data_IF_497594541554
#
_entry.id   IF_497594541554
#
_cell.length_a   1.000
_cell.length_b   1.000
_cell.length_c   1.000
_cell.angle_alpha   90.00
_cell.angle_beta   90.00
_cell.angle_gamma   90.00
#
_symmetry.space_group_name_H-M   'P 1'
#
loop_
_entity.id
_entity.type
_entity.pdbx_description
1 polymer ?
#
# COMPACT_ATOMS: atom_id res chain seq x y z
N UNK A 1 -17.35 20.17 -1.31
CA UNK A 1 -16.38 18.83 -0.56
C UNK A 1 -17.46 18.92 0.80
N UNK A 2 -16.62 20.01 1.30
CA UNK A 2 -16.80 19.33 2.61
C UNK A 2 -18.64 19.29 3.03
N UNK A 3 -19.80 19.67 2.19
CA UNK A 3 -21.02 19.04 2.62
C UNK A 3 -20.89 17.76 2.21
N UNK A 4 -20.22 17.17 1.51
CA UNK A 4 -20.57 15.86 0.79
C UNK A 4 -19.68 15.13 1.89
N UNK A 5 -18.46 15.38 2.74
CA UNK A 5 -18.23 14.89 3.27
C UNK A 5 -19.19 14.49 4.67
N UNK A 6 -19.36 15.71 5.15
CA UNK A 6 -20.48 15.66 6.18
C UNK A 6 -21.60 14.93 6.01
N UNK A 7 -22.47 14.76 4.67
CA UNK A 7 -23.27 14.02 4.33
C UNK A 7 -22.89 12.70 4.81
N UNK A 8 -21.75 12.11 3.97
CA UNK A 8 -21.60 11.05 4.20
C UNK A 8 -20.40 10.40 5.48
N UNK A 9 -20.45 11.18 5.94
CA UNK A 9 -19.55 10.83 7.84
C UNK A 9 -18.22 10.74 7.73
N UNK A 10 -17.33 11.25 6.46
CA UNK A 10 -16.15 11.28 6.02
C UNK A 10 -15.31 12.37 6.95
N UNK A 11 -14.59 11.52 7.64
CA UNK A 11 -13.58 13.10 8.02
C UNK A 11 -12.26 13.62 7.59
N UNK A 12 -12.58 14.67 6.99
CA UNK A 12 -11.24 15.01 5.97
C UNK A 12 -10.03 15.41 7.10
N UNK A 13 -8.99 14.82 6.45
CA UNK A 13 -7.59 15.22 7.01
C UNK A 13 -7.34 15.81 6.01
N UNK A 14 -6.52 17.20 6.31
CA UNK A 14 -5.44 18.29 5.30
C UNK A 14 -4.34 18.58 6.04
N UNK A 15 -3.12 18.19 4.93
CA UNK A 15 -1.75 18.58 5.96
C UNK A 15 -1.19 20.12 5.29
N UNK A 16 -0.54 20.33 6.49
CA UNK A 16 -0.02 21.68 5.75
C UNK A 16 0.41 22.30 4.51
N UNK A 17 0.24 23.52 3.98
CA UNK A 17 0.51 23.51 2.57
C UNK A 17 2.30 23.39 2.42
N UNK A 18 2.63 23.23 1.69
CA UNK A 18 4.58 23.09 1.33
C UNK A 18 4.82 21.84 2.43
N UNK A 19 4.30 21.06 2.90
CA UNK A 19 4.25 20.02 4.01
C UNK A 19 4.37 18.43 3.29
N UNK A 20 4.61 18.39 1.89
CA UNK A 20 4.62 16.50 1.59
C UNK A 20 4.80 15.65 2.63
N UNK A 21 5.88 15.39 3.44
CA UNK A 21 6.40 14.53 4.13
C UNK A 21 4.90 13.77 4.87
N UNK A 22 4.15 15.16 5.52
CA UNK A 22 2.59 14.01 5.93
C UNK A 22 1.86 13.39 5.32
N UNK A 23 2.29 13.52 3.43
CA UNK A 23 1.31 12.93 2.61
C UNK A 23 2.02 11.17 2.36
N UNK A 24 0.60 10.65 2.69
CA UNK A 24 1.36 9.22 2.39
C UNK A 24 1.21 8.90 1.26
N UNK A 25 -0.06 9.48 0.36
CA UNK A 25 0.13 9.44 -1.35
C UNK A 25 1.68 9.28 -2.12
N UNK A 26 2.15 10.71 -1.76
CA UNK A 26 3.38 11.08 -2.01
C UNK A 26 4.55 9.64 -2.27
N UNK A 27 4.52 8.85 -1.13
CA UNK A 27 5.53 7.47 -1.65
C UNK A 27 4.72 6.77 -2.25
N UNK A 28 3.31 6.98 -2.65
CA UNK A 28 2.85 5.67 -3.59
C UNK A 28 2.80 6.31 -4.91
N UNK A 29 2.61 7.54 -4.97
CA UNK A 29 3.06 8.10 -6.26
C UNK A 29 4.46 7.94 -7.15
N UNK A 30 5.66 7.79 -6.27
CA UNK A 30 6.56 7.62 -5.84
C UNK A 30 6.80 6.40 -7.08
N UNK A 31 5.92 5.18 -6.57
CA UNK A 31 6.02 3.92 -6.58
C UNK A 31 5.18 3.45 -7.95
N UNK A 32 4.30 4.42 -8.41
CA UNK A 32 3.37 4.37 -9.47
C UNK A 32 4.13 4.99 -10.48
N UNK A 33 5.14 5.84 -10.67
CA UNK A 33 6.13 6.17 -11.51
C UNK A 33 6.76 5.60 -12.14
N UNK A 34 7.67 4.34 -11.96
CA UNK A 34 8.43 3.63 -12.57
C UNK A 34 7.06 2.89 -13.95
N UNK A 35 6.60 2.54 -13.17
CA UNK A 35 5.83 1.38 -13.92
C UNK A 35 5.20 1.93 -15.39
N UNK A 36 4.89 3.00 -15.09
CA UNK A 36 3.67 4.14 -15.83
C UNK A 36 5.06 4.51 -16.58
N UNK A 37 6.60 5.18 -16.43
CA UNK A 37 6.82 5.60 -17.42
C UNK A 37 7.17 3.93 -18.18
N UNK A 38 8.06 2.86 -17.82
CA UNK A 38 8.11 1.74 -18.66
C UNK A 38 7.22 1.30 -19.59
N UNK A 39 5.73 1.40 -19.27
CA UNK A 39 5.07 1.03 -20.12
C UNK A 39 4.42 1.94 -20.80
N UNK A 40 4.84 3.19 -20.54
CA UNK A 40 3.89 4.33 -21.69
C UNK A 40 5.06 4.79 -22.74
N UNK A 41 6.14 4.80 -21.94
CA UNK A 41 7.61 5.19 -22.84
C UNK A 41 7.64 6.21 -23.53
N UNK A 42 6.85 6.27 -25.14
CA UNK A 42 7.19 7.67 -25.91
C UNK A 42 5.35 8.04 -26.42
N UNK A 43 4.72 6.95 -26.12
CA UNK A 43 2.96 6.87 -26.28
C UNK A 43 2.22 7.55 -24.97
N UNK A 44 2.47 8.97 -24.52
CA UNK A 44 1.92 9.37 -23.31
C UNK A 44 0.46 9.59 -23.49
N UNK A 45 -0.27 9.54 -24.43
CA UNK A 45 -1.67 9.46 -24.86
C UNK A 45 -2.12 8.49 -24.59
N UNK A 46 -1.50 7.33 -24.36
CA UNK A 46 -2.17 5.70 -23.65
C UNK A 46 -2.36 5.80 -22.22
N UNK A 47 -1.50 6.26 -21.72
CA UNK A 47 -1.35 5.87 -20.34
C UNK A 47 -2.75 5.33 -19.14
N UNK A 48 -3.78 6.05 -19.97
CA UNK A 48 -4.98 5.55 -19.04
C UNK A 48 -4.98 4.07 -18.91
N UNK A 49 -5.04 3.43 -20.51
CA UNK A 49 -5.46 2.25 -20.79
C UNK A 49 -4.24 1.36 -19.52
N UNK A 50 -3.44 1.83 -19.81
CA UNK A 50 -1.67 0.83 -18.77
C UNK A 50 -2.18 0.80 -17.46
N UNK A 51 -3.39 1.79 -16.62
CA UNK A 51 -3.03 1.88 -15.25
C UNK A 51 -3.65 0.39 -14.50
N UNK A 52 -4.66 -0.55 -15.19
CA UNK A 52 -5.44 -1.66 -14.80
C UNK A 52 -4.62 -2.46 -14.47
N UNK A 53 -3.40 -2.45 -15.43
CA UNK A 53 -2.01 -3.70 -15.19
C UNK A 53 -1.62 -3.03 -14.31
N UNK A 54 -0.51 -1.87 -14.10
CA UNK A 54 0.02 -1.13 -12.82
C UNK A 54 -0.33 -1.66 -11.82
N UNK A 55 -1.70 -1.52 -11.52
CA UNK A 55 -2.90 -1.66 -9.88
C UNK A 55 -2.66 -2.75 -9.78
N UNK A 56 -3.07 -3.87 -10.66
CA UNK A 56 -2.26 -5.52 -10.70
C UNK A 56 -1.27 -5.78 -10.13
N UNK A 57 -0.18 -5.43 -11.30
CA UNK A 57 1.12 -5.78 -10.36
C UNK A 57 1.36 -5.06 -8.98
N UNK A 58 1.09 -3.53 -8.81
CA UNK A 58 1.37 -3.02 -7.20
C UNK A 58 0.47 -3.50 -6.09
N UNK A 59 -0.92 -4.51 -6.84
CA UNK A 59 -1.65 -5.34 -5.36
C UNK A 59 -1.00 -6.33 -5.49
N UNK A 60 -0.18 -7.15 -6.23
CA UNK A 60 0.26 -8.52 -6.37
C UNK A 60 1.51 -8.70 -5.97
N UNK A 61 2.04 -7.66 -5.72
CA UNK A 61 3.58 -7.50 -5.17
C UNK A 61 3.79 -7.42 -3.50
N UNK A 62 4.34 -8.17 -3.23
CA UNK A 62 4.80 -8.19 -1.76
C UNK A 62 5.84 -7.09 -1.09
N UNK A 63 5.19 -6.35 -0.23
CA UNK A 63 5.64 -5.30 0.63
C UNK A 63 6.73 -6.06 1.53
N UNK A 64 7.67 -5.33 1.40
CA UNK A 64 9.44 -6.27 2.31
C UNK A 64 8.53 -5.45 3.66
N UNK A 65 8.11 -4.56 4.30
CA UNK A 65 7.56 -4.41 5.35
C UNK A 65 6.51 -5.01 6.12
N UNK A 66 5.47 -5.75 5.71
CA UNK A 66 4.64 -6.43 5.42
C UNK A 66 4.59 -8.16 5.33
N UNK A 67 5.68 -8.12 4.55
CA UNK A 67 5.59 -9.72 3.88
C UNK A 67 4.50 -9.99 2.79
N UNK A 68 3.61 -9.33 2.94
CA UNK A 68 2.31 -9.71 2.13
C UNK A 68 1.65 -8.53 1.12
N UNK A 69 0.86 -9.18 0.30
CA UNK A 69 0.82 -8.63 -0.96
C UNK A 69 -0.51 -7.34 -0.65
N UNK A 70 -0.91 -6.52 -1.41
CA UNK A 70 -1.92 -5.60 -1.00
C UNK A 70 -3.31 -6.35 -1.43
N UNK A 71 -3.34 -6.99 -2.55
CA UNK A 71 -4.28 -7.64 -2.96
C UNK A 71 -4.98 -8.55 -1.14
N UNK A 72 -4.08 -9.49 -0.65
CA UNK A 72 -4.00 -10.54 0.38
C UNK A 72 -4.90 -9.38 1.60
N UNK A 73 -3.92 -8.02 2.28
CA UNK A 73 -4.76 -7.43 2.74
C UNK A 73 -5.84 -6.74 2.53
N UNK A 74 -6.70 -6.57 1.52
CA UNK A 74 -7.75 -6.04 0.95
C UNK A 74 -8.84 -7.15 1.26
N UNK A 75 -8.39 -8.07 0.63
CA UNK A 75 -9.64 -9.06 -0.09
C UNK A 75 -9.46 -10.62 0.72
N UNK A 76 -8.42 -10.77 1.80
CA UNK A 76 -8.14 -11.64 2.28
C UNK A 76 -7.54 -12.90 1.40
N UNK A 77 -7.09 -12.63 0.40
CA UNK A 77 -7.14 -13.47 -1.00
C UNK A 77 -6.28 -13.34 -1.72
N UNK A 78 -4.83 -14.03 -2.59
CA UNK A 78 -4.39 -13.22 -3.52
C UNK A 78 -5.61 -12.87 -4.81
N UNK A 79 -4.97 -11.99 -5.84
CA UNK A 79 -5.72 -11.85 -7.14
C UNK A 79 -5.70 -12.67 -7.82
N UNK A 80 -5.97 -12.82 -8.69
CA UNK A 80 -5.67 -14.27 -9.82
C UNK A 80 -5.12 -13.42 -11.08
N UNK A 81 -4.55 -14.32 -11.45
CA UNK A 81 -4.17 -13.61 -13.11
C UNK A 81 -5.10 -14.13 -14.27
N UNK A 82 -5.42 -13.71 -15.36
CA UNK A 82 -6.25 -14.11 -16.30
C UNK A 82 -5.77 -15.87 -16.81
N UNK A 83 -4.46 -16.13 -17.14
CA UNK A 83 -4.15 -17.49 -17.49
C UNK A 83 -4.46 -18.16 -15.99
N UNK A 84 -4.42 -17.66 -14.68
CA UNK A 84 -5.25 -18.87 -13.81
C UNK A 84 -6.66 -19.00 -13.34
N UNK A 85 -7.46 -17.89 -13.91
CA UNK A 85 -8.90 -18.42 -14.50
C UNK A 85 -9.40 -19.63 -15.21
N UNK A 86 -8.22 -19.01 -16.61
CA UNK A 86 -8.91 -20.00 -17.44
C UNK A 86 -8.60 -21.25 -16.92
N UNK A 87 -6.89 -21.59 -16.14
CA UNK A 87 -6.71 -23.01 -16.67
C UNK A 87 -7.57 -23.92 -14.56
N UNK A 88 -8.22 -22.69 -14.35
CA UNK A 88 -8.64 -23.11 -12.45
C UNK A 88 -9.69 -23.92 -12.87
N UNK A 89 -9.32 -25.38 -12.93
CA UNK A 89 -10.21 -26.62 -12.87
C UNK A 89 -10.99 -26.85 -11.01
N UNK A 90 -10.43 -25.82 -10.24
CA UNK A 90 -10.62 -25.83 -8.79
C UNK A 90 -12.22 -25.14 -8.78
N UNK A 91 -12.54 -24.32 -9.76
CA UNK A 91 -13.83 -23.74 -9.17
C UNK A 91 -14.61 -25.05 -10.31
N UNK A 92 -14.44 -25.81 -10.96
CA UNK A 92 -15.55 -26.42 -11.30
C UNK A 92 -15.64 -27.62 -10.54
N UNK A 93 -14.82 -27.80 -8.85
CA UNK A 93 -14.49 -28.71 -8.31
C UNK A 93 -15.08 -28.27 -7.07
N UNK A 94 -15.14 -26.89 -6.99
CA UNK A 94 -15.33 -26.57 -5.29
C UNK A 94 -16.47 -25.72 -5.29
N UNK A 95 -17.54 -25.79 -6.47
CA UNK A 95 -19.34 -25.28 -6.75
C UNK A 95 -19.98 -26.12 -5.87
N UNK A 96 -19.22 -27.41 -5.72
CA UNK A 96 -19.88 -28.27 -5.05
C UNK A 96 -19.70 -28.26 -3.48
N UNK A 97 -18.99 -27.85 -2.87
CA UNK A 97 -18.27 -27.64 -1.67
C UNK A 97 -18.49 -26.37 -0.74
N UNK A 98 -19.37 -25.39 -1.12
CA UNK A 98 -19.52 -24.21 -0.35
C UNK A 98 -20.51 -24.55 0.77
N UNK A 99 -19.75 -24.86 2.07
CA UNK A 99 -20.49 -25.49 3.08
C UNK A 99 -18.99 -25.44 4.39
N UNK A 100 -19.15 -25.29 5.27
CA UNK A 100 -19.41 -24.18 6.36
C UNK A 100 -18.46 -23.46 7.22
N UNK A 101 -17.28 -23.22 6.29
CA UNK A 101 -15.90 -23.00 7.25
C UNK A 101 -15.63 -21.61 6.82
N UNK A 102 -16.41 -20.42 6.35
CA UNK A 102 -15.86 -19.26 6.58
C UNK A 102 -15.42 -19.03 7.71
N UNK A 103 -15.83 -18.72 8.81
CA UNK A 103 -16.15 -18.44 10.37
C UNK A 103 -15.05 -18.44 10.83
N UNK A 104 -14.37 -20.14 11.05
CA UNK A 104 -13.02 -20.09 11.05
C UNK A 104 -11.59 -19.25 10.70
N UNK A 105 -11.79 -19.03 8.89
CA UNK A 105 -11.12 -18.16 7.89
C UNK A 105 -10.74 -17.07 8.24
N UNK A 106 -12.22 -16.35 8.47
CA UNK A 106 -12.33 -14.85 8.59
C UNK A 106 -11.33 -14.47 10.57
N UNK A 107 -11.73 -15.45 10.87
CA UNK A 107 -11.13 -14.86 12.71
C UNK A 107 -9.59 -15.98 12.55
N UNK A 108 -9.35 -16.45 11.84
CA UNK A 108 -7.66 -16.51 11.32
C UNK A 108 -7.27 -15.03 10.39
N UNK A 109 -7.77 -14.53 9.63
CA UNK A 109 -7.41 -13.26 8.64
C UNK A 109 -7.30 -12.31 10.06
N UNK A 110 -8.46 -12.44 10.72
CA UNK A 110 -8.43 -11.18 11.44
C UNK A 110 -7.50 -10.92 12.94
N UNK A 111 -6.93 -12.24 13.19
CA UNK A 111 -5.70 -12.33 14.12
C UNK A 111 -4.48 -11.72 13.27
N UNK A 112 -4.62 -12.59 12.25
CA UNK A 112 -3.24 -11.88 11.28
C UNK A 112 -3.10 -10.21 10.58
N UNK A 113 -4.20 -9.67 10.68
CA UNK A 113 -4.43 -8.22 10.17
C UNK A 113 -3.70 -7.71 11.08
N UNK A 114 -4.36 -8.33 12.47
CA UNK A 114 -3.37 -7.02 14.06
C UNK A 114 -1.66 -7.61 14.24
N UNK A 115 -1.48 -8.55 13.83
CA UNK A 115 -0.24 -9.08 14.08
C UNK A 115 0.59 -7.92 12.25
N UNK A 116 -0.29 -7.86 11.36
CA UNK A 116 0.45 -7.37 10.23
C UNK A 116 0.73 -5.58 10.76
N UNK A 117 -0.65 -5.28 11.13
CA UNK A 117 -0.37 -3.73 12.18
C UNK A 117 0.54 -3.76 13.37
N UNK A 118 0.80 -4.66 14.07
CA UNK A 118 1.81 -4.45 14.96
C UNK A 118 3.18 -4.19 14.27
N UNK A 119 3.25 -5.10 13.35
CA UNK A 119 4.37 -4.92 12.90
C UNK A 119 4.67 -3.61 11.58
N UNK A 120 3.76 -3.28 11.07
CA UNK A 120 3.52 -1.81 10.00
C UNK A 120 4.17 -0.98 11.64
N UNK A 121 3.73 -0.83 12.54
CA UNK A 121 3.36 0.27 13.74
C UNK A 121 5.14 0.17 14.01
N UNK A 122 5.93 -1.02 14.41
CA UNK A 122 6.99 -1.10 14.90
C UNK A 122 7.88 -0.79 13.69
N UNK A 123 8.06 -1.34 12.53
CA UNK A 123 8.67 -0.29 11.50
C UNK A 123 8.72 0.90 11.19
N UNK A 124 7.45 1.56 11.38
CA UNK A 124 7.08 3.05 11.31
C UNK A 124 7.75 3.69 12.53
N UNK A 125 7.96 3.56 13.54
CA UNK A 125 8.98 3.53 15.36
C UNK A 125 9.78 3.90 14.84
N UNK A 126 10.26 2.38 14.59
CA UNK A 126 11.35 2.14 13.65
C UNK A 126 12.75 3.33 12.68
N UNK A 127 11.83 3.48 11.89
CA UNK A 127 12.27 4.99 10.94
C UNK A 127 11.74 6.07 11.31
N UNK A 128 10.96 5.98 12.27
CA UNK A 128 10.82 7.54 12.66
C UNK A 128 12.19 8.19 13.65
N UNK A 129 12.77 6.80 14.69
CA UNK A 129 13.98 6.80 15.35
C UNK A 129 14.90 7.20 14.72
N UNK A 130 15.19 6.71 13.51
CA UNK A 130 16.68 7.26 12.54
C UNK A 130 16.21 8.49 12.12
N UNK A 131 15.28 9.01 11.34
CA UNK A 131 15.21 9.76 10.72
C UNK A 131 15.56 11.09 11.94
N UNK A 132 14.82 11.22 13.27
CA UNK A 132 14.86 11.94 14.46
C UNK A 132 16.36 11.88 15.17
N UNK A 133 17.44 11.00 14.70
CA UNK A 133 18.88 10.87 14.90
C UNK A 133 19.38 11.57 13.88
N UNK A 134 19.16 11.41 12.59
CA UNK A 134 19.63 11.88 11.64
C UNK A 134 19.46 13.21 11.51
N UNK A 135 18.48 14.18 11.81
CA UNK A 135 18.35 15.31 12.04
C UNK A 135 18.64 16.10 13.08
N UNK A 136 18.71 15.19 14.33
CA UNK A 136 20.09 16.00 15.55
C UNK A 136 21.68 15.84 15.02
N UNK A 137 22.46 14.82 14.02
CA UNK A 137 23.64 14.50 13.83
C UNK A 137 23.51 16.10 13.20
N UNK A 138 22.52 16.41 11.86
CA UNK A 138 22.79 17.24 11.39
C UNK A 138 22.56 19.12 11.77
N UNK A 139 21.78 18.84 12.48
CA UNK A 139 21.91 20.57 13.62
C UNK A 139 23.55 19.83 14.31
N UNK A 140 23.59 18.98 14.68
CA UNK A 140 25.19 19.10 15.41
C UNK A 140 26.39 19.91 14.54
N UNK A 141 26.06 19.14 13.29
CA UNK A 141 27.28 19.37 12.34
C UNK A 141 27.15 20.91 11.52
N UNK A 142 26.02 21.30 11.74
CA UNK A 142 26.00 22.58 11.58
C UNK A 142 26.42 23.62 12.20
N UNK A 143 26.03 23.52 13.22
CA UNK A 143 26.44 24.32 14.56
C UNK A 143 27.81 24.26 14.77
N UNK A 144 28.76 23.34 14.44
CA UNK A 144 30.11 23.07 14.52
C UNK A 144 30.88 24.06 13.32
N UNK A 145 29.86 23.80 12.28
CA UNK A 145 30.47 24.85 10.88
C UNK A 145 30.03 25.95 11.03
N UNK A 146 29.36 26.83 11.74
CA UNK A 146 28.89 27.77 11.77
C UNK A 146 29.65 28.83 13.49
N UNK A 147 30.42 28.14 13.96
CA UNK A 147 31.49 28.49 15.10
C UNK A 147 32.83 28.66 14.94
N UNK A 148 33.34 28.39 13.78
CA UNK A 148 34.30 28.41 12.63
C UNK A 148 34.54 29.42 11.64
#
# INVERSE_FOLDING_TARGET
>A
MQQICNLLNIHQSLIPVYHPQGNPVERKNRDLKPPLAILVQDKHDCWSEKLPFIRFALNTAKCETTGQTAAFLNFGRELRTPSEVVNDIRVAIQNDNFVPEITPYLKKFAKFSTQIREVVEEQQDSRKFYADKREKLLQHINLENMSL
#
